data_IF_416894532258
#
_entry.id   IF_416894532258
#
_cell.length_a   1.000
_cell.length_b   1.000
_cell.length_c   1.000
_cell.angle_alpha   90.00
_cell.angle_beta   90.00
_cell.angle_gamma   90.00
#
_symmetry.space_group_name_H-M   'P 1'
#
loop_
_entity.id
_entity.type
_entity.pdbx_description
1 polymer ?
#
# COMPACT_ATOMS: atom_id res chain seq x y z
N UNK A 1 6.52 -7.13 39.78
CA UNK A 1 7.43 -7.25 38.50
C UNK A 1 8.91 -7.19 38.66
N UNK A 2 9.77 -7.79 38.40
CA UNK A 2 10.98 -8.21 38.96
C UNK A 2 11.89 -7.04 38.12
N UNK A 3 12.94 -6.78 38.94
CA UNK A 3 13.66 -5.93 38.49
C UNK A 3 14.13 -6.09 36.86
N UNK A 4 14.75 -7.35 36.90
CA UNK A 4 14.94 -8.20 35.62
C UNK A 4 14.41 -7.84 34.56
N UNK A 5 13.08 -8.03 34.55
CA UNK A 5 12.05 -7.59 33.46
C UNK A 5 12.23 -5.81 33.21
N UNK A 6 12.22 -4.83 34.10
CA UNK A 6 12.38 -3.61 34.23
C UNK A 6 13.71 -3.67 33.37
N UNK A 7 14.87 -3.98 33.18
CA UNK A 7 16.18 -3.75 32.79
C UNK A 7 16.29 -4.22 31.31
N UNK A 8 15.51 -5.66 31.13
CA UNK A 8 14.97 -5.94 29.99
C UNK A 8 14.45 -4.66 28.70
N UNK A 9 13.00 -4.67 29.60
CA UNK A 9 12.58 -3.86 28.92
C UNK A 9 13.11 -2.23 27.98
N UNK A 10 14.08 -1.50 29.34
CA UNK A 10 14.19 -0.70 29.05
C UNK A 10 16.17 -0.74 28.13
N UNK A 11 16.33 -2.03 28.15
CA UNK A 11 17.77 -2.67 26.89
C UNK A 11 16.63 -2.33 25.21
N UNK A 12 15.36 -3.00 25.50
CA UNK A 12 14.63 -3.06 23.99
C UNK A 12 14.46 -1.84 23.95
N UNK A 13 13.67 -0.99 24.74
CA UNK A 13 13.54 0.22 23.80
C UNK A 13 14.96 1.06 23.21
N UNK A 14 15.43 0.94 24.06
CA UNK A 14 16.87 1.80 23.69
C UNK A 14 17.43 1.25 22.16
N UNK A 15 17.31 -0.38 22.29
CA UNK A 15 18.02 -1.25 20.77
C UNK A 15 16.98 -0.41 20.05
N UNK A 16 15.64 -0.55 19.87
CA UNK A 16 14.87 -0.23 19.30
C UNK A 16 15.21 1.21 18.43
N UNK A 17 15.38 2.35 19.51
CA UNK A 17 15.20 3.57 19.26
C UNK A 17 17.13 4.17 18.82
N UNK A 18 18.06 3.15 18.83
CA UNK A 18 19.25 2.98 17.98
C UNK A 18 19.08 2.66 16.97
N UNK A 19 18.35 1.48 16.68
CA UNK A 19 17.63 1.53 15.17
C UNK A 19 17.25 1.97 14.52
N UNK A 20 16.14 2.24 15.16
CA UNK A 20 15.19 3.39 14.80
C UNK A 20 15.91 4.51 13.81
N UNK A 21 16.85 5.39 14.96
CA UNK A 21 17.77 6.32 14.39
C UNK A 21 18.36 6.21 13.19
N UNK A 22 19.47 5.08 13.43
CA UNK A 22 20.35 4.74 12.41
C UNK A 22 19.43 4.76 10.90
N UNK A 23 18.12 4.29 10.64
CA UNK A 23 17.32 4.61 9.62
C UNK A 23 16.72 5.69 9.55
N UNK A 24 16.53 6.25 10.44
CA UNK A 24 16.24 8.04 9.64
C UNK A 24 17.51 8.46 9.03
N UNK A 25 19.16 8.37 10.05
CA UNK A 25 19.87 9.37 9.29
C UNK A 25 20.51 8.28 7.86
N UNK A 26 20.25 7.19 7.50
CA UNK A 26 20.75 6.70 5.99
C UNK A 26 19.46 7.18 5.36
N UNK A 27 18.32 6.92 5.57
CA UNK A 27 16.82 7.86 4.59
C UNK A 27 17.48 9.13 4.19
N UNK A 28 17.59 10.06 4.98
CA UNK A 28 17.87 11.74 5.12
C UNK A 28 19.00 11.44 3.96
N UNK A 29 20.21 11.03 3.99
CA UNK A 29 21.59 10.67 3.20
C UNK A 29 21.11 10.02 1.91
N UNK A 30 20.15 9.22 1.56
CA UNK A 30 19.67 8.86 0.33
C UNK A 30 19.64 10.07 -0.42
N UNK A 31 18.21 10.98 0.41
CA UNK A 31 17.28 11.83 0.14
C UNK A 31 18.03 13.05 -0.70
N UNK A 32 19.03 13.36 0.41
CA UNK A 32 20.13 14.57 -0.35
C UNK A 32 21.03 13.97 -1.02
N UNK A 33 21.46 12.98 -1.43
CA UNK A 33 22.17 12.52 -2.72
C UNK A 33 21.13 12.42 -4.17
N UNK A 34 19.86 11.80 -3.87
CA UNK A 34 19.03 12.06 -4.98
C UNK A 34 18.65 13.28 -5.29
N UNK A 35 18.30 13.91 -4.20
CA UNK A 35 18.01 15.86 -4.80
C UNK A 35 19.06 16.04 -5.35
N UNK A 36 20.05 16.07 -4.96
CA UNK A 36 21.37 16.71 -5.73
C UNK A 36 21.48 16.10 -7.15
N UNK A 37 21.25 15.08 -7.22
CA UNK A 37 21.68 14.66 -8.52
C UNK A 37 20.27 15.06 -9.25
N UNK A 38 18.54 14.55 -9.06
CA UNK A 38 18.03 15.48 -9.65
C UNK A 38 18.01 17.05 -10.08
N UNK A 39 18.54 17.69 -9.51
CA UNK A 39 19.02 18.90 -9.40
C UNK A 39 20.15 18.95 -10.64
N UNK A 40 21.30 17.84 -10.75
CA UNK A 40 21.77 18.12 -11.42
C UNK A 40 21.80 17.79 -12.97
N UNK A 41 20.92 16.46 -13.02
CA UNK A 41 20.54 15.85 -14.52
C UNK A 41 18.64 16.29 -14.44
N UNK A 42 18.39 16.80 -15.28
CA UNK A 42 16.82 17.16 -15.01
C UNK A 42 16.28 16.06 -16.15
N UNK A 43 16.86 15.49 -16.65
CA UNK A 43 16.32 14.08 -17.59
C UNK A 43 15.91 13.03 -16.95
N UNK A 44 16.95 12.65 -15.45
CA UNK A 44 17.01 11.56 -14.80
C UNK A 44 15.45 10.91 -14.45
N UNK A 45 14.35 10.59 -15.26
CA UNK A 45 13.34 10.12 -14.28
C UNK A 45 13.17 9.45 -13.63
N UNK A 46 14.67 8.41 -13.31
CA UNK A 46 14.57 7.02 -12.84
C UNK A 46 14.95 7.47 -11.48
N UNK A 47 15.77 8.40 -11.07
CA UNK A 47 16.37 8.96 -9.76
C UNK A 47 14.96 9.74 -9.27
N UNK A 48 14.14 10.63 -9.98
CA UNK A 48 12.97 11.29 -9.89
C UNK A 48 11.66 10.01 -9.28
N UNK A 49 11.83 8.98 -10.15
CA UNK A 49 10.67 8.12 -9.29
C UNK A 49 10.92 7.67 -7.92
N UNK A 50 12.56 7.34 -7.97
CA UNK A 50 12.94 6.82 -6.77
C UNK A 50 13.29 7.65 -5.60
N UNK A 51 13.56 8.79 -6.15
CA UNK A 51 12.84 9.95 -5.16
C UNK A 51 11.91 10.15 -4.57
N UNK A 52 10.91 10.27 -5.40
CA UNK A 52 9.71 10.03 -5.22
C UNK A 52 8.71 9.20 -4.47
N UNK A 53 9.55 7.63 -4.64
CA UNK A 53 8.98 6.49 -3.88
C UNK A 53 9.82 6.54 -2.38
N UNK A 54 10.64 7.09 -1.84
CA UNK A 54 11.55 8.11 -0.73
C UNK A 54 10.44 8.56 -0.20
N UNK A 55 10.21 9.55 -0.72
CA UNK A 55 8.73 10.59 -0.31
C UNK A 55 7.54 10.10 0.23
N UNK A 56 7.17 9.35 -0.47
CA UNK A 56 6.10 8.81 -0.73
C UNK A 56 5.50 7.83 0.88
N UNK A 57 7.12 6.88 1.15
CA UNK A 57 6.91 6.26 2.26
C UNK A 57 7.26 6.61 3.51
N UNK A 58 7.81 8.14 3.78
CA UNK A 58 7.40 9.25 4.52
C UNK A 58 6.51 9.50 4.88
N UNK A 59 5.18 9.61 4.17
CA UNK A 59 3.76 9.49 4.49
C UNK A 59 3.24 10.53 4.69
N UNK A 60 4.20 11.81 5.36
CA UNK A 60 3.51 13.11 5.69
C UNK A 60 3.04 13.68 4.51
N UNK A 61 2.31 14.35 4.68
CA UNK A 61 1.49 15.48 3.75
C UNK A 61 2.70 16.42 2.32
N UNK A 62 3.36 16.98 3.49
CA UNK A 62 4.50 17.55 2.91
C UNK A 62 5.01 16.65 1.99
N UNK A 63 5.84 15.36 2.34
CA UNK A 63 6.69 14.70 1.36
C UNK A 63 5.59 13.55 0.50
N UNK A 64 4.38 13.50 0.83
CA UNK A 64 3.16 13.61 -0.32
C UNK A 64 3.21 14.38 -1.57
N UNK A 65 3.02 15.55 -1.03
CA UNK A 65 3.27 16.70 -2.06
C UNK A 65 4.36 16.91 -2.80
N UNK A 66 5.65 16.71 -2.36
CA UNK A 66 6.95 16.41 -3.26
C UNK A 66 6.81 15.12 -4.33
N UNK A 67 6.39 14.24 -3.63
CA UNK A 67 6.44 13.27 -4.43
C UNK A 67 5.70 13.04 -5.51
N UNK A 68 4.62 14.33 -5.89
CA UNK A 68 3.43 13.74 -6.62
C UNK A 68 4.21 14.95 -7.50
N UNK A 69 4.86 16.20 -7.12
CA UNK A 69 5.59 16.78 -8.23
C UNK A 69 6.76 15.78 -9.03
N UNK A 70 7.84 14.99 -8.42
CA UNK A 70 8.38 13.84 -8.67
C UNK A 70 8.13 12.94 -9.68
N UNK A 71 6.95 12.25 -9.22
CA UNK A 71 6.13 11.83 -10.55
C UNK A 71 5.77 12.06 -11.61
N UNK A 72 4.86 13.89 -11.46
CA UNK A 72 4.34 14.19 -12.78
C UNK A 72 5.70 14.48 -13.24
N UNK A 73 6.89 14.94 -12.67
CA UNK A 73 8.29 15.04 -13.97
C UNK A 73 8.55 14.19 -14.66
N UNK A 74 8.86 13.11 -13.83
CA UNK A 74 9.26 11.81 -14.14
C UNK A 74 8.33 11.24 -15.56
N UNK A 75 6.93 11.14 -15.32
CA UNK A 75 6.36 10.31 -16.65
C UNK A 75 6.28 11.76 -17.90
N UNK A 76 6.32 13.07 -17.30
CA UNK A 76 6.48 14.01 -18.30
C UNK A 76 7.74 14.08 -19.13
N UNK A 77 8.94 13.38 -18.33
CA UNK A 77 10.66 13.10 -19.38
C UNK A 77 10.07 11.77 -20.46
N UNK A 78 9.83 10.83 -19.69
CA UNK A 78 9.36 9.49 -20.19
C UNK A 78 8.05 8.86 -19.72
N UNK A 79 7.74 8.55 -21.00
CA UNK A 79 5.99 8.27 -20.46
C UNK A 79 5.99 6.66 -20.62
N UNK A 80 6.38 6.56 -19.10
CA UNK A 80 6.45 4.87 -18.57
C UNK A 80 4.97 4.93 -18.22
N UNK A 81 4.46 3.33 -18.38
CA UNK A 81 3.10 3.14 -17.70
C UNK A 81 3.16 3.03 -16.29
N UNK A 82 4.04 2.70 -15.80
CA UNK A 82 4.43 2.54 -13.77
C UNK A 82 4.56 4.04 -13.48
N UNK A 83 5.16 4.98 -13.94
CA UNK A 83 4.78 6.06 -13.49
C UNK A 83 3.53 7.07 -13.60
N UNK A 84 2.65 6.55 -14.62
CA UNK A 84 1.01 7.05 -14.60
C UNK A 84 0.68 5.93 -13.15
N UNK A 85 0.63 4.87 -13.17
CA UNK A 85 0.59 3.42 -12.29
C UNK A 85 0.78 4.71 -10.58
N UNK A 86 2.10 4.78 -10.64
CA UNK A 86 2.74 5.32 -8.89
C UNK A 86 2.05 6.67 -8.79
N UNK A 87 2.24 7.50 -9.58
CA UNK A 87 1.23 8.47 -9.59
C UNK A 87 -0.38 8.37 -9.39
N UNK A 88 -1.02 7.81 -10.17
CA UNK A 88 -2.43 7.20 -9.73
C UNK A 88 -2.77 6.73 -8.18
N UNK A 89 -1.75 5.86 -7.50
CA UNK A 89 -1.60 5.38 -6.72
C UNK A 89 -1.50 6.27 -5.12
N UNK A 90 -0.83 7.55 -5.59
CA UNK A 90 -0.01 8.34 -4.65
C UNK A 90 -1.18 9.63 -4.45
N UNK A 91 -2.15 9.73 -5.51
CA UNK A 91 -3.07 10.36 -5.91
C UNK A 91 -3.99 9.71 -4.34
N UNK A 92 -4.68 8.45 -4.42
CA UNK A 92 -5.57 7.93 -3.65
C UNK A 92 -5.09 8.36 -1.99
N UNK A 93 -3.47 7.81 -2.06
CA UNK A 93 -2.82 8.07 -0.42
C UNK A 93 -2.87 9.83 -0.22
N UNK A 94 -3.13 10.59 -1.14
CA UNK A 94 -3.02 12.22 -0.44
C UNK A 94 -4.42 12.70 -0.54
N UNK A 95 -5.72 11.91 -1.19
CA UNK A 95 -6.88 11.88 -0.57
C UNK A 95 -7.08 11.47 1.13
N UNK A 96 -6.65 11.00 1.71
CA UNK A 96 -6.48 10.81 3.26
C UNK A 96 -6.00 11.86 3.88
N UNK A 97 -5.68 12.92 3.99
CA UNK A 97 -5.27 14.05 3.65
C UNK A 97 -5.90 15.01 3.91
N UNK A 98 -7.59 15.30 3.11
CA UNK A 98 -7.91 16.03 2.37
C UNK A 98 -9.15 16.09 3.28
N UNK A 99 -9.81 17.45 4.00
CA UNK A 99 -10.61 17.26 5.00
C UNK A 99 -11.79 17.38 4.08
N UNK A 100 -11.93 18.58 3.28
CA UNK A 100 -12.99 18.68 2.01
C UNK A 100 -13.26 17.55 1.25
N UNK A 101 -15.02 16.86 1.43
CA UNK A 101 -15.19 15.93 0.43
C UNK A 101 -15.04 15.84 -1.13
N UNK A 102 -15.25 17.27 -1.60
CA UNK A 102 -15.31 17.12 -3.19
C UNK A 102 -13.83 16.78 -3.68
N UNK A 103 -12.55 17.73 -2.91
CA UNK A 103 -11.54 17.33 -2.96
C UNK A 103 -10.96 15.73 -2.70
N UNK A 104 -11.55 15.20 -1.68
CA UNK A 104 -10.95 13.91 -1.43
C UNK A 104 -11.45 13.21 -2.76
N UNK A 105 -12.94 13.06 -3.25
CA UNK A 105 -13.48 12.40 -4.40
C UNK A 105 -12.62 12.54 -5.36
N UNK A 106 -12.12 13.71 -6.01
CA UNK A 106 -11.18 14.62 -6.66
C UNK A 106 -9.95 13.72 -7.42
N UNK A 107 -9.12 13.58 -6.08
CA UNK A 107 -7.97 12.80 -5.97
C UNK A 107 -7.95 10.91 -6.21
N UNK A 108 -9.12 10.59 -5.38
CA UNK A 108 -9.58 9.51 -5.56
C UNK A 108 -10.04 8.76 -7.27
N UNK A 109 -10.95 9.33 -7.62
CA UNK A 109 -11.60 9.44 -9.18
C UNK A 109 -10.29 9.40 -10.11
N UNK A 110 -9.34 10.55 -9.47
CA UNK A 110 -8.08 11.04 -10.61
C UNK A 110 -7.32 9.56 -10.40
N UNK A 111 -6.85 9.11 -9.64
CA UNK A 111 -6.06 8.25 -9.17
C UNK A 111 -6.47 7.12 -9.40
N UNK A 112 -7.62 6.82 -9.68
CA UNK A 112 -8.55 5.24 -10.06
C UNK A 112 -7.75 5.41 -11.66
N UNK A 113 -8.21 6.52 -12.68
CA UNK A 113 -8.25 7.24 -13.78
C UNK A 113 -6.75 6.42 -14.09
N UNK A 114 -5.92 6.98 -13.82
CA UNK A 114 -4.41 7.13 -13.84
C UNK A 114 -4.07 5.81 -13.98
N UNK A 115 -4.18 4.79 -13.11
CA UNK A 115 -4.47 2.97 -12.94
C UNK A 115 -4.95 2.31 -13.77
N UNK A 116 -6.46 2.69 -14.26
CA UNK A 116 -7.40 1.87 -15.02
C UNK A 116 -6.66 2.43 -16.78
N UNK A 117 -6.05 3.51 -16.82
CA UNK A 117 -5.69 3.64 -18.27
C UNK A 117 -4.53 3.09 -18.21
N UNK A 118 -3.22 2.51 -17.46
CA UNK A 118 -2.59 1.80 -17.53
C UNK A 118 -3.18 0.09 -17.10
N UNK A 119 -3.75 -0.20 -17.03
CA UNK A 119 -3.91 -1.49 -16.46
C UNK A 119 -5.00 -2.24 -17.75
N UNK A 120 -6.00 -0.96 -18.55
CA UNK A 120 -6.48 -1.60 -19.92
C UNK A 120 -5.39 -1.45 -20.79
N UNK A 121 -4.47 -0.86 -20.86
CA UNK A 121 -3.18 -1.09 -21.95
C UNK A 121 -2.07 -2.17 -21.69
N UNK A 122 -2.13 -2.64 -20.60
CA UNK A 122 -0.87 -3.66 -19.81
C UNK A 122 -1.38 -4.01 -18.41
N UNK A 123 -2.33 -5.60 -19.13
CA UNK A 123 -3.13 -6.00 -17.72
C UNK A 123 -1.55 -7.04 -17.01
N UNK A 124 -1.12 -6.34 -15.85
CA UNK A 124 -0.40 -7.09 -15.35
C UNK A 124 -0.82 -7.25 -14.12
N UNK A 125 -0.56 -8.16 -13.63
CA UNK A 125 -1.02 -8.35 -11.98
C UNK A 125 -0.47 -7.72 -11.06
N UNK A 126 0.98 -7.43 -11.28
CA UNK A 126 1.45 -6.27 -10.12
C UNK A 126 0.74 -4.80 -10.69
N UNK A 127 0.24 -4.56 -11.70
CA UNK A 127 -0.29 -3.24 -11.54
C UNK A 127 -1.79 -3.13 -11.04
N UNK A 128 -2.20 -4.49 -11.11
CA UNK A 128 -3.77 -4.25 -10.30
C UNK A 128 -3.39 -4.74 -8.90
N UNK A 129 -2.15 -5.56 -8.67
CA UNK A 129 -1.95 -5.44 -7.10
C UNK A 129 -1.64 -4.10 -6.64
N UNK A 130 -1.06 -2.70 -7.03
CA UNK A 130 -0.99 -1.70 -6.74
C UNK A 130 -2.03 -0.73 -6.56
N UNK A 131 -3.18 -1.11 -7.42
CA UNK A 131 -4.02 -0.68 -7.57
C UNK A 131 -5.06 -0.43 -6.61
N UNK A 132 -5.22 -2.17 -5.75
CA UNK A 132 -5.93 -3.09 -5.09
C UNK A 132 -5.69 -2.29 -3.40
N UNK A 133 -4.18 -2.18 -3.62
CA UNK A 133 -3.54 -1.66 -1.96
C UNK A 133 -3.69 -0.31 -2.18
N UNK A 134 -3.59 0.72 -3.11
CA UNK A 134 -4.37 1.62 -2.52
C UNK A 134 -5.80 2.21 -2.93
N UNK A 135 -6.40 1.68 -3.82
CA UNK A 135 -7.76 1.34 -3.28
C UNK A 135 -8.19 0.92 -1.44
N UNK A 136 -7.54 -0.31 -1.20
CA UNK A 136 -7.98 -0.34 -0.03
C UNK A 136 -7.70 0.32 1.21
N UNK A 137 -6.30 1.08 0.99
CA UNK A 137 -5.79 1.60 2.31
C UNK A 137 -6.80 3.45 2.46
N UNK A 138 -7.26 3.52 1.10
CA UNK A 138 -8.41 4.72 0.83
C UNK A 138 -9.63 4.56 2.35
N UNK A 139 -10.01 3.46 1.96
CA UNK A 139 -11.41 2.80 3.01
C UNK A 139 -12.21 3.57 2.27
N UNK A 140 -12.41 4.13 0.76
CA UNK A 140 -13.42 4.63 0.77
C UNK A 140 -14.57 3.34 -0.05
N UNK A 141 -15.77 3.08 -0.04
CA UNK A 141 -16.60 2.35 -0.59
C UNK A 141 -16.33 1.92 -1.95
N UNK A 142 -16.17 3.59 -3.05
CA UNK A 142 -15.56 2.64 -4.01
C UNK A 142 -14.46 2.25 -4.98
N UNK A 143 -13.73 2.99 -4.07
CA UNK A 143 -12.36 2.34 -3.85
C UNK A 143 -12.12 0.51 -3.19
N UNK A 144 -13.01 0.38 -2.39
CA UNK A 144 -13.40 -0.57 -1.85
C UNK A 144 -13.72 -1.75 -2.98
N UNK A 145 -14.75 -1.31 -3.53
CA UNK A 145 -14.94 -2.29 -5.02
C UNK A 145 -14.15 -2.67 -5.70
N UNK A 146 -13.47 -1.84 -5.99
CA UNK A 146 -12.04 -1.82 -7.25
C UNK A 146 -10.96 -2.71 -6.25
N UNK A 147 -10.83 -2.76 -5.25
CA UNK A 147 -9.89 -3.69 -4.57
C UNK A 147 -10.46 -5.36 -4.63
N UNK A 148 -12.09 -5.18 -4.40
CA UNK A 148 -11.98 -6.55 -4.18
C UNK A 148 -11.93 -6.98 -5.64
N UNK A 149 -12.32 -5.98 -6.85
CA UNK A 149 -12.02 -6.91 -8.14
C UNK A 149 -10.72 -7.35 -8.62
N UNK A 150 -10.07 -6.51 -7.73
CA UNK A 150 -8.67 -6.78 -8.52
C UNK A 150 -7.97 -7.90 -7.77
N UNK A 151 -8.21 -8.04 -6.04
CA UNK A 151 -7.60 -9.12 -5.43
C UNK A 151 -8.18 -10.46 -5.89
N UNK A 152 -9.97 -10.33 -6.39
CA UNK A 152 -10.40 -11.45 -6.92
C UNK A 152 -9.47 -11.54 -8.28
N UNK A 153 -9.20 -10.69 -9.26
CA UNK A 153 -8.89 -10.91 -10.38
C UNK A 153 -7.15 -11.70 -9.78
N UNK A 154 -6.60 -11.16 -9.29
CA UNK A 154 -5.02 -11.66 -9.32
C UNK A 154 -4.92 -13.13 -8.56
N UNK A 155 -6.07 -13.21 -7.55
CA UNK A 155 -6.21 -14.68 -7.52
C UNK A 155 -6.81 -15.87 -8.17
N UNK A 156 -7.06 -15.67 -8.88
CA UNK A 156 -7.73 -15.99 -10.16
C UNK A 156 -6.48 -16.52 -11.03
N UNK A 157 -5.99 -15.64 -11.19
CA UNK A 157 -4.62 -15.48 -12.26
C UNK A 157 -3.53 -15.40 -11.99
N UNK A 158 -3.18 -16.08 -10.38
CA UNK A 158 -1.60 -15.77 -9.68
C UNK A 158 -0.83 -16.86 -10.31
N UNK A 159 0.40 -16.62 -10.56
CA UNK A 159 1.24 -17.43 -11.02
C UNK A 159 2.62 -16.68 -9.99
N UNK A 160 3.10 -18.30 -9.70
CA UNK A 160 4.56 -17.86 -8.40
C UNK A 160 5.52 -16.86 -9.43
N UNK A 161 5.84 -15.73 -8.47
CA UNK A 161 6.74 -14.58 -9.15
C UNK A 161 5.98 -13.82 -9.74
N UNK A 162 4.89 -13.37 -10.00
CA UNK A 162 4.54 -12.22 -10.78
C UNK A 162 4.26 -11.54 -9.92
N UNK A 163 3.79 -11.62 -8.43
CA UNK A 163 3.78 -10.48 -7.48
C UNK A 163 4.99 -11.17 -6.34
N UNK A 164 5.01 -9.96 -5.45
CA UNK A 164 5.63 -10.34 -4.45
C UNK A 164 5.10 -10.79 -3.26
N UNK A 165 4.02 -10.05 -3.25
CA UNK A 165 3.17 -10.54 -1.89
C UNK A 165 2.61 -11.92 -2.02
N UNK A 166 2.62 -12.73 -0.97
CA UNK A 166 2.10 -13.67 -0.82
C UNK A 166 0.53 -14.14 -1.00
N UNK A 167 -0.07 -15.23 -1.65
CA UNK A 167 -1.08 -15.66 -2.12
C UNK A 167 -1.84 -15.35 -1.10
N UNK A 168 -1.84 -16.35 0.26
CA UNK A 168 -2.30 -16.28 1.57
C UNK A 168 -2.73 -14.59 2.28
N UNK A 169 -1.69 -14.19 1.77
CA UNK A 169 -1.89 -12.25 2.28
C UNK A 169 -2.62 -11.63 1.67
N UNK A 170 -3.13 -11.93 0.18
CA UNK A 170 -3.58 -11.52 -0.91
C UNK A 170 -5.25 -12.03 -0.76
N UNK A 171 -5.43 -12.92 -0.13
CA UNK A 171 -6.77 -13.54 0.12
C UNK A 171 -7.27 -12.89 1.01
N UNK A 172 -6.46 -13.05 2.34
CA UNK A 172 -6.54 -12.64 3.31
C UNK A 172 -7.14 -11.15 3.56
N UNK A 173 -5.89 -10.03 2.45
CA UNK A 173 -6.56 -8.48 2.24
C UNK A 173 -8.01 -8.29 1.83
N UNK A 174 -8.77 -9.72 0.79
CA UNK A 174 -10.28 -9.58 0.10
C UNK A 174 -10.79 -10.04 1.44
N UNK A 175 -10.37 -10.86 2.49
CA UNK A 175 -11.72 -11.11 3.16
C UNK A 175 -11.40 -9.64 4.14
N UNK A 176 -10.74 -8.72 4.30
CA UNK A 176 -11.01 -7.79 4.78
C UNK A 176 -11.29 -6.83 4.38
N UNK A 177 -11.13 -6.62 2.89
CA UNK A 177 -12.06 -5.62 1.85
C UNK A 177 -13.72 -6.23 1.88
N UNK A 178 -14.17 -7.09 2.36
CA UNK A 178 -15.52 -7.75 2.41
C UNK A 178 -15.70 -7.17 3.64
N UNK A 179 -15.12 -7.53 4.65
CA UNK A 179 -15.58 -7.18 6.35
C UNK A 179 -15.88 -5.37 6.07
N UNK A 180 -14.35 -4.62 5.26
CA UNK A 180 -15.35 -2.96 5.39
C UNK A 180 -17.05 -3.01 4.21
N UNK A 181 -16.46 -3.96 3.49
CA UNK A 181 -17.84 -3.62 2.94
C UNK A 181 -19.04 -3.80 3.54
N UNK A 182 -19.46 -4.70 4.90
CA UNK A 182 -20.11 -5.06 5.27
C UNK A 182 -20.92 -6.78 5.01
N UNK A 183 -19.77 -6.95 4.16
CA UNK A 183 -20.02 -8.20 3.30
C UNK A 183 -19.55 -9.54 3.91
N UNK A 184 -20.30 -9.50 5.51
CA UNK A 184 -20.12 -10.27 6.57
C UNK A 184 -19.91 -11.73 6.01
N UNK A 185 -20.70 -12.62 5.66
CA UNK A 185 -21.00 -13.58 4.92
C UNK A 185 -19.39 -14.07 3.96
N UNK A 186 -19.29 -13.55 3.39
CA UNK A 186 -18.27 -13.45 1.81
C UNK A 186 -16.82 -13.60 2.77
N UNK A 187 -16.37 -12.49 3.69
CA UNK A 187 -15.27 -12.10 4.35
C UNK A 187 -15.14 -13.71 4.81
N UNK A 188 -16.02 -14.36 5.74
CA UNK A 188 -16.42 -15.57 6.51
C UNK A 188 -16.05 -16.29 5.97
N UNK A 189 -16.34 -16.50 4.47
CA UNK A 189 -15.98 -17.71 3.66
C UNK A 189 -14.94 -17.76 3.08
N UNK A 190 -14.32 -16.62 3.08
CA UNK A 190 -12.51 -16.56 2.58
C UNK A 190 -12.12 -16.74 3.76
N UNK A 191 -12.09 -16.35 4.95
CA UNK A 191 -11.42 -16.77 5.96
C UNK A 191 -11.06 -18.38 6.65
N UNK A 192 -12.79 -19.22 5.87
CA UNK A 192 -12.73 -20.93 6.24
C UNK A 192 -12.00 -21.11 5.72
N UNK A 193 -12.13 -20.44 4.38
CA UNK A 193 -11.05 -21.13 3.15
C UNK A 193 -9.60 -20.99 3.51
N UNK A 194 -9.26 -20.00 3.70
CA UNK A 194 -7.77 -19.74 3.86
C UNK A 194 -7.46 -20.68 5.86
N UNK A 195 -8.20 -21.06 6.04
CA UNK A 195 -8.09 -21.88 7.48
C UNK A 195 -7.60 -23.40 7.00
N UNK A 196 -8.60 -23.82 6.27
CA UNK A 196 -8.20 -25.06 5.46
C UNK A 196 -6.94 -25.32 4.63
N UNK A 197 -6.08 -24.09 4.44
CA UNK A 197 -5.02 -24.36 3.99
C UNK A 197 -3.39 -24.43 4.76
N UNK A 198 -2.84 -24.35 4.02
CA UNK A 198 -1.61 -24.33 4.99
C UNK A 198 -0.80 -22.86 5.68
N UNK A 199 -1.20 -21.87 5.99
CA UNK A 199 -1.49 -21.06 6.60
C UNK A 199 -0.65 -21.07 7.77
N UNK A 200 -0.05 -19.39 8.15
CA UNK A 200 1.00 -19.56 9.23
C UNK A 200 -0.06 -19.47 10.35
N UNK A 201 0.70 -19.88 11.75
CA UNK A 201 -0.09 -19.99 13.15
C UNK A 201 -0.91 -18.51 13.20
N UNK A 202 0.12 -17.67 13.20
CA UNK A 202 0.20 -16.19 13.64
C UNK A 202 -1.23 -15.68 12.58
N UNK A 203 -1.38 -16.21 11.63
CA UNK A 203 -2.59 -15.45 10.62
C UNK A 203 -4.08 -16.62 10.87
N UNK A 204 -3.54 -17.90 11.18
CA UNK A 204 -4.85 -18.59 11.56
C UNK A 204 -5.24 -18.24 12.90
N UNK A 205 -4.46 -17.88 13.56
CA UNK A 205 -5.26 -17.09 14.78
C UNK A 205 -5.90 -15.64 14.64
N UNK A 206 -5.45 -14.70 14.29
CA UNK A 206 -6.22 -13.70 14.15
C UNK A 206 -7.61 -13.86 12.55
N UNK A 207 -7.52 -14.99 12.22
CA UNK A 207 -8.67 -15.25 11.46
C UNK A 207 -9.71 -15.93 11.90
N UNK A 208 -9.24 -17.12 13.25
CA UNK A 208 -10.21 -17.32 14.16
C UNK A 208 -10.35 -16.12 14.80
N UNK A 209 -10.14 -15.30 15.33
CA UNK A 209 -10.39 -14.67 15.96
C UNK A 209 -11.57 -13.79 15.33
N UNK A 210 -11.17 -12.91 13.94
CA UNK A 210 -12.04 -12.22 13.40
C UNK A 210 -13.24 -13.11 13.09
N UNK A 211 -13.13 -14.46 12.50
CA UNK A 211 -14.53 -15.04 12.51
C UNK A 211 -15.97 -14.94 13.32
N UNK A 212 -15.18 -14.96 14.44
CA UNK A 212 -15.83 -14.99 15.70
C UNK A 212 -16.42 -13.29 15.78
N UNK A 213 -16.00 -12.47 15.87
CA UNK A 213 -16.75 -11.08 15.84
C UNK A 213 -17.63 -11.23 14.84
N UNK A 214 -16.92 -11.65 13.30
CA UNK A 214 -18.11 -11.40 12.30
C UNK A 214 -19.33 -12.05 12.39
N UNK A 215 -19.32 -12.69 13.35
CA UNK A 215 -20.55 -14.13 13.46
C UNK A 215 -21.47 -13.60 14.66
N UNK A 216 -21.00 -12.38 15.43
CA UNK A 216 -21.68 -11.82 16.39
C UNK A 216 -22.67 -10.36 15.68
N UNK A 217 -21.96 -10.11 15.19
CA UNK A 217 -22.18 -8.48 14.30
C UNK A 217 -22.83 -8.48 13.35
N UNK A 218 -22.94 -10.10 12.49
CA UNK A 218 -23.96 -10.50 11.09
C UNK A 218 -25.41 -10.27 11.35
#
# INVERSE_FOLDING_TARGET
>A
MGLKKILSIFLIINLITIVFSLNIDQTKKQIQVLEKWVAYDQTDHQSRSKLAEIYEDLGDKESLDRAKELYEEAFRIENKPYYHLKYGSLLIKISNYQWFPPSKMWYIISGYTEMEDVIEREDKLEYRFIRAESCFTSSNSFCLGIASEDYNHIIINYKDGEIEEEIEKIKYKLGLVYEKQKKYEKAIQIYEHLISEDISPEMRTEIIDRIDILQRVK
#
